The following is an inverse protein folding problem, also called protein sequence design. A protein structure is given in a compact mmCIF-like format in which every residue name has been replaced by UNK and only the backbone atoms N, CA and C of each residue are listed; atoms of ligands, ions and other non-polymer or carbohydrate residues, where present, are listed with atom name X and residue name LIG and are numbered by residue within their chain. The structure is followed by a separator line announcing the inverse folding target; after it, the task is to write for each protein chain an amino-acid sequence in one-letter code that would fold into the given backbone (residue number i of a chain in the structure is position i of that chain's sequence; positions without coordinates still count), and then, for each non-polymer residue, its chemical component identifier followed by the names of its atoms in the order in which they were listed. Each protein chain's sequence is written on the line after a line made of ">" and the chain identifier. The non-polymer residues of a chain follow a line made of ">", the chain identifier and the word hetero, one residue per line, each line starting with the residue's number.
data_IF_344359056511
#
_entry.id   IF_344359056511
#
_cell.length_a   1.000
_cell.length_b   1.000
_cell.length_c   1.000
_cell.angle_alpha   90.00
_cell.angle_beta   90.00
_cell.angle_gamma   90.00
#
_symmetry.space_group_name_H-M   'P 1'
#
loop_
_entity.id
_entity.type
_entity.pdbx_description
1 polymer ?
#
# COMPACT_ATOMS: atom_id res chain seq x y z
N UNK A 1 15.94 -3.87 14.70
CA UNK A 1 15.05 -3.70 14.64
C UNK A 1 14.59 -3.06 13.14
N UNK A 2 13.05 -3.10 12.92
CA UNK A 2 13.06 -2.66 11.14
C UNK A 2 12.36 -1.58 11.55
N UNK A 3 12.88 -0.63 10.40
CA UNK A 3 12.57 0.79 9.88
C UNK A 3 10.89 0.74 8.39
N UNK A 4 10.24 0.94 8.34
CA UNK A 4 9.45 1.10 7.60
C UNK A 4 9.00 2.39 7.19
N UNK A 5 8.81 2.89 5.98
CA UNK A 5 8.17 4.40 5.30
C UNK A 5 7.49 3.75 4.57
N UNK A 6 6.42 4.09 4.83
CA UNK A 6 5.10 3.97 4.16
C UNK A 6 4.85 5.03 2.84
N UNK A 7 5.01 5.02 1.76
CA UNK A 7 4.97 6.32 1.11
C UNK A 7 4.54 6.27 -0.62
N UNK A 8 4.35 6.72 -1.44
CA UNK A 8 4.19 6.01 -2.75
C UNK A 8 5.30 6.94 -3.62
N UNK A 9 6.06 7.32 -2.95
CA UNK A 9 7.63 7.75 -3.64
C UNK A 9 8.53 6.68 -3.42
N UNK A 10 7.99 5.23 -3.69
CA UNK A 10 9.35 4.29 -3.02
C UNK A 10 8.70 2.93 -3.81
N UNK A 11 8.91 3.20 -4.80
CA UNK A 11 9.16 1.61 -5.60
C UNK A 11 7.43 0.65 -5.76
N UNK A 12 7.43 -0.17 -5.83
CA UNK A 12 6.53 -1.16 -6.88
C UNK A 12 5.64 -1.52 -5.04
N UNK A 13 5.94 -1.18 -4.43
CA UNK A 13 5.18 -1.44 -3.27
C UNK A 13 4.79 -0.47 -2.07
N UNK A 14 5.39 0.68 -2.61
CA UNK A 14 5.38 2.14 -1.79
C UNK A 14 5.60 1.97 -0.52
N UNK A 15 6.98 1.42 -0.37
CA UNK A 15 7.74 0.73 1.19
C UNK A 15 9.21 0.98 0.76
N UNK A 16 9.57 2.03 1.51
CA UNK A 16 10.81 1.42 1.85
C UNK A 16 11.45 1.13 3.17
N UNK A 17 11.76 0.12 3.47
CA UNK A 17 12.53 -1.13 4.51
C UNK A 17 14.16 -0.97 4.91
N UNK A 18 14.52 -0.89 6.07
CA UNK A 18 15.65 -0.49 6.51
C UNK A 18 15.59 -2.00 7.89
N UNK A 19 17.11 -1.89 8.03
CA UNK A 19 17.34 -3.04 9.40
C UNK A 19 18.31 -2.09 9.42
N UNK A 20 17.80 -1.69 11.19
CA UNK A 20 18.41 -0.89 12.27
C UNK A 20 19.43 -1.80 13.27
N UNK A 21 20.22 -1.23 13.61
CA UNK A 21 21.32 -2.29 14.92
C UNK A 21 20.78 -2.05 15.85
N UNK A 22 20.04 -1.19 16.34
CA UNK A 22 19.48 -0.60 17.42
C UNK A 22 18.70 -1.47 18.37
N UNK A 23 18.60 -1.52 19.45
CA UNK A 23 17.56 -2.95 20.27
C UNK A 23 16.37 -2.65 20.10
N UNK A 24 16.32 -1.50 20.00
CA UNK A 24 14.45 -0.62 20.87
C UNK A 24 14.55 0.92 20.02
N UNK A 25 13.62 1.48 19.92
CA UNK A 25 13.06 3.03 19.57
C UNK A 25 13.27 3.74 20.37
N UNK A 26 13.67 3.47 21.32
CA UNK A 26 14.51 4.72 22.18
C UNK A 26 15.76 4.56 22.43
N UNK A 27 16.91 3.66 21.57
CA UNK A 27 17.73 3.42 21.64
C UNK A 27 18.25 4.16 19.91
N UNK A 28 17.65 4.14 19.51
CA UNK A 28 17.59 4.49 18.18
C UNK A 28 17.61 5.97 17.87
N UNK A 29 16.44 6.20 18.82
CA UNK A 29 16.55 8.07 19.04
C UNK A 29 17.33 8.64 20.23
N UNK A 30 17.59 8.22 21.19
CA UNK A 30 19.32 8.46 21.84
C UNK A 30 20.23 8.83 21.11
N UNK A 31 20.15 7.54 19.95
CA UNK A 31 21.67 7.80 19.21
C UNK A 31 21.77 8.98 18.23
N UNK A 32 20.49 9.16 18.04
CA UNK A 32 20.29 10.23 16.78
C UNK A 32 20.37 11.85 17.78
N UNK A 33 20.13 11.77 19.12
CA UNK A 33 19.65 12.52 19.83
C UNK A 33 20.65 14.23 19.52
N UNK A 34 22.04 14.14 19.82
CA UNK A 34 23.22 14.40 19.82
C UNK A 34 23.97 14.56 18.17
N UNK A 35 22.99 14.46 17.66
CA UNK A 35 23.64 14.75 15.88
C UNK A 35 23.38 16.17 15.63
N UNK A 36 25.13 16.58 15.33
CA UNK A 36 24.60 18.18 14.67
C UNK A 36 23.95 18.38 13.66
N UNK A 37 23.75 17.42 12.17
CA UNK A 37 23.03 17.16 11.06
C UNK A 37 22.04 16.29 11.27
N UNK A 38 20.76 16.28 12.01
CA UNK A 38 19.94 15.29 11.76
C UNK A 38 19.61 14.89 10.49
N UNK A 39 19.35 15.78 9.77
CA UNK A 39 18.58 15.50 8.34
C UNK A 39 19.55 15.00 7.58
N UNK A 40 20.95 14.59 7.32
CA UNK A 40 21.80 14.12 6.71
C UNK A 40 21.74 12.95 7.24
N UNK A 41 21.50 12.61 8.45
CA UNK A 41 22.19 11.55 9.66
C UNK A 41 21.23 10.71 9.28
N UNK A 42 19.20 11.40 9.87
CA UNK A 42 18.36 10.56 9.21
C UNK A 42 18.28 9.93 7.76
N UNK A 43 18.63 10.79 6.66
CA UNK A 43 18.55 10.21 5.38
C UNK A 43 19.40 9.09 5.44
N UNK A 44 20.90 9.14 6.00
CA UNK A 44 21.92 8.12 5.25
C UNK A 44 21.63 6.75 5.77
N UNK A 45 21.24 7.03 7.49
CA UNK A 45 20.50 5.72 8.56
C UNK A 45 19.46 5.35 7.68
N UNK A 46 18.08 5.96 6.98
CA UNK A 46 17.18 5.16 6.67
C UNK A 46 16.73 4.98 5.26
N UNK A 47 17.92 5.84 4.27
CA UNK A 47 18.29 5.41 3.10
C UNK A 47 17.52 6.42 1.99
N UNK A 48 17.03 7.59 2.85
CA UNK A 48 16.21 8.97 2.11
C UNK A 48 15.78 9.35 3.16
N UNK A 49 15.15 10.95 2.97
CA UNK A 49 14.26 11.44 4.05
C UNK A 49 12.81 10.76 4.25
N UNK A 50 12.77 11.68 5.41
CA UNK A 50 11.13 10.46 6.52
C UNK A 50 10.65 12.05 6.14
N UNK A 51 9.26 12.16 6.17
CA UNK A 51 8.70 13.18 6.28
C UNK A 51 8.36 13.58 7.92
N UNK A 52 9.04 15.01 8.09
CA UNK A 52 8.47 15.06 9.80
C UNK A 52 9.45 14.88 10.56
N UNK A 53 10.13 13.55 10.37
CA UNK A 53 11.11 12.69 11.55
C UNK A 53 12.30 13.42 11.84
N UNK A 54 12.83 14.53 11.33
CA UNK A 54 13.84 15.40 11.29
C UNK A 54 13.52 16.39 13.07
N UNK A 55 12.11 16.75 12.77
CA UNK A 55 11.88 18.17 13.79
C UNK A 55 12.04 17.69 14.89
N UNK A 56 12.05 16.50 15.67
CA UNK A 56 12.31 16.40 17.17
C UNK A 56 13.44 16.66 17.40
N UNK A 57 14.66 16.21 16.61
CA UNK A 57 15.80 16.11 16.89
C UNK A 57 16.60 17.69 16.80
N UNK A 58 16.00 18.54 15.53
CA UNK A 58 16.05 20.10 15.17
C UNK A 58 15.41 20.78 16.66
N UNK A 59 14.22 20.50 17.09
CA UNK A 59 13.88 20.55 18.75
C UNK A 59 15.05 20.26 19.63
N UNK A 60 15.23 18.89 19.57
CA UNK A 60 16.84 19.05 20.69
C UNK A 60 17.51 19.98 20.69
N UNK A 61 18.25 20.35 19.58
CA UNK A 61 19.39 20.88 19.51
C UNK A 61 18.74 22.40 19.97
N UNK A 62 17.96 23.20 19.32
CA UNK A 62 17.30 24.31 19.27
C UNK A 62 16.89 24.73 20.83
N UNK A 63 15.91 23.96 21.32
CA UNK A 63 15.57 24.07 23.03
C UNK A 63 16.43 23.47 23.78
N UNK A 64 17.01 22.65 23.25
CA UNK A 64 18.43 21.94 24.71
C UNK A 64 17.06 21.17 25.33
N UNK A 65 16.37 20.01 24.34
CA UNK A 65 15.89 19.50 25.78
C UNK A 65 16.78 18.65 25.74
N UNK A 66 16.37 17.71 27.07
CA UNK A 66 16.95 16.32 27.43
C UNK A 66 17.02 15.44 27.06
N UNK A 67 17.91 14.30 26.90
CA UNK A 67 17.97 13.08 26.14
C UNK A 67 17.00 12.42 26.67
N UNK A 68 16.37 11.63 25.94
CA UNK A 68 14.92 10.83 26.83
C UNK A 68 16.04 9.30 27.71
N UNK A 69 15.45 9.68 28.78
CA UNK A 69 15.67 8.37 29.55
C UNK A 69 14.60 6.98 29.50
N UNK A 70 13.67 7.37 29.63
CA UNK A 70 12.23 6.36 28.99
C UNK A 70 11.46 6.31 28.03
N UNK A 71 11.22 5.43 27.58
CA UNK A 71 10.06 5.23 26.87
C UNK A 71 8.90 6.39 27.02
N UNK A 72 8.35 6.65 27.93
CA UNK A 72 7.82 7.60 28.37
C UNK A 72 8.09 8.96 27.98
N UNK A 73 9.27 9.24 28.36
CA UNK A 73 9.95 10.87 28.39
C UNK A 73 10.18 10.80 26.79
N UNK A 74 10.42 9.45 26.21
CA UNK A 74 9.98 9.77 24.77
C UNK A 74 9.06 10.27 24.12
N UNK A 75 7.85 9.55 24.40
CA UNK A 75 6.61 9.75 23.80
C UNK A 75 5.95 10.89 24.35
N UNK A 76 6.57 11.69 25.47
CA UNK A 76 6.20 12.73 25.61
C UNK A 76 7.03 14.02 24.27
N UNK A 77 7.92 13.51 24.86
CA UNK A 77 9.09 15.05 23.52
C UNK A 77 8.38 14.37 22.22
N UNK A 78 8.29 13.29 21.50
CA UNK A 78 7.70 12.86 20.18
C UNK A 78 6.16 13.72 20.43
N UNK A 79 5.06 13.56 21.15
CA UNK A 79 3.70 14.30 21.21
C UNK A 79 3.68 15.91 20.91
N UNK A 80 5.04 16.44 21.97
CA UNK A 80 5.42 17.76 22.13
C UNK A 80 6.38 18.65 20.73
N UNK A 81 7.25 17.83 19.92
CA UNK A 81 7.72 18.29 19.38
C UNK A 81 8.72 17.42 17.94
N UNK A 82 7.48 16.36 17.82
CA UNK A 82 7.58 15.64 16.26
C UNK A 82 6.03 16.28 15.31
N UNK A 83 6.71 16.95 14.42
CA UNK A 83 5.78 17.17 13.02
C UNK A 83 5.67 15.91 12.97
N UNK A 84 4.49 16.43 12.64
CA UNK A 84 3.43 15.33 11.89
C UNK A 84 1.78 16.19 11.62
N UNK A 85 1.27 16.17 10.60
CA UNK A 85 0.33 16.93 9.58
C UNK A 85 -0.66 15.99 10.32
N UNK A 86 -1.69 16.15 10.98
CA UNK A 86 -2.75 16.24 11.73
C UNK A 86 -3.62 16.13 12.64
N UNK A 87 -4.29 15.54 13.41
CA UNK A 87 -4.98 15.56 14.90
C UNK A 87 -4.08 14.42 15.62
N UNK A 88 -4.64 14.75 17.31
CA UNK A 88 -4.18 13.75 18.14
C UNK A 88 -3.77 12.43 18.18
N UNK A 89 -4.11 11.31 17.42
CA UNK A 89 -3.63 9.88 17.27
C UNK A 89 -2.99 9.75 15.62
N UNK A 90 -1.63 10.45 15.88
CA UNK A 90 -1.08 10.51 14.87
C UNK A 90 0.23 10.05 15.10
N UNK A 91 0.42 9.87 16.45
CA UNK A 91 1.73 9.19 17.24
C UNK A 91 1.67 8.23 18.14
N UNK A 92 1.95 6.74 17.98
CA UNK A 92 1.87 5.79 19.17
C UNK A 92 3.01 4.89 19.02
N UNK A 93 3.83 5.47 20.77
CA UNK A 93 4.94 4.75 20.65
C UNK A 93 4.08 3.40 21.95
N UNK A 94 5.42 2.57 22.11
CA UNK A 94 4.76 1.65 22.88
C UNK A 94 6.21 0.76 22.94
N UNK A 95 6.67 0.02 24.22
CA UNK A 95 8.37 -0.36 24.13
C UNK A 95 8.53 -1.41 23.49
N UNK A 96 8.13 -1.41 22.41
CA UNK A 96 7.88 -2.80 20.88
C UNK A 96 8.01 -1.99 19.65
N UNK A 97 7.22 -0.96 19.20
CA UNK A 97 7.06 -0.20 18.13
C UNK A 97 6.70 1.57 18.56
N UNK A 98 7.52 1.98 17.58
CA UNK A 98 6.61 3.32 17.12
C UNK A 98 5.74 3.46 15.81
N UNK A 99 5.21 3.88 15.70
CA UNK A 99 3.92 4.20 14.18
C UNK A 99 3.51 5.60 14.42
N UNK A 100 3.67 6.20 13.04
CA UNK A 100 3.42 7.26 13.28
C UNK A 100 2.71 7.55 11.93
N UNK A 101 1.59 8.61 11.97
CA UNK A 101 0.68 8.91 10.18
C UNK A 101 1.14 10.44 9.96
N UNK A 102 1.28 10.65 8.63
CA UNK A 102 1.38 12.37 8.63
C UNK A 102 0.70 12.62 7.42
N UNK A 103 0.38 13.62 6.78
CA UNK A 103 0.57 14.20 5.52
C UNK A 103 1.98 14.58 5.14
N UNK A 104 1.74 15.18 4.21
CA UNK A 104 2.71 15.94 3.04
C UNK A 104 2.09 16.87 2.39
N UNK A 105 1.19 17.64 2.58
CA UNK A 105 0.37 18.55 1.80
C UNK A 105 -0.44 16.95 0.84
N UNK A 106 0.63 16.63 -0.10
CA UNK A 106 0.13 15.76 -1.20
C UNK A 106 -0.46 14.65 -0.99
N UNK A 107 0.35 13.79 -0.25
CA UNK A 107 -0.34 12.42 0.28
C UNK A 107 -0.23 12.10 1.89
N UNK A 108 -0.82 11.34 2.31
CA UNK A 108 -0.48 10.59 3.33
C UNK A 108 0.64 9.45 3.50
N UNK A 109 1.24 9.86 4.45
CA UNK A 109 2.55 8.78 5.31
C UNK A 109 2.26 8.03 6.18
N UNK A 110 3.04 7.33 6.48
CA UNK A 110 3.05 6.88 7.57
C UNK A 110 4.94 5.94 7.71
N UNK A 111 5.01 6.16 8.77
CA UNK A 111 6.54 5.52 9.56
C UNK A 111 6.64 4.77 10.35
N UNK A 112 6.95 3.57 10.27
CA UNK A 112 7.08 2.31 11.49
C UNK A 112 8.45 2.16 12.36
N UNK A 113 8.80 2.17 13.44
CA UNK A 113 10.00 1.39 13.99
C UNK A 113 9.34 -0.17 14.39
N UNK A 114 9.59 -0.63 14.20
CA UNK A 114 9.23 -2.19 14.83
C UNK A 114 10.64 -2.74 15.37
N UNK A 115 9.95 -3.43 16.38
CA UNK A 115 10.91 -4.22 17.03
C UNK A 115 11.09 -6.27 16.54
N UNK A 116 12.50 -6.48 16.62
CA UNK A 116 12.45 -7.75 15.73
C UNK A 116 11.24 -8.90 16.25
N UNK A 117 11.05 -8.78 17.65
CA UNK A 117 10.51 -9.86 18.29
C UNK A 117 9.00 -9.90 18.16
N UNK A 118 8.59 -8.45 17.83
CA UNK A 118 7.24 -7.71 17.44
C UNK A 118 6.46 -8.08 16.14
N UNK A 119 7.88 -7.97 15.05
CA UNK A 119 7.56 -8.53 14.12
C UNK A 119 7.62 -10.26 13.52
N UNK A 120 8.29 -10.50 14.25
CA UNK A 120 8.49 -12.04 14.37
C UNK A 120 6.79 -12.72 15.31
N UNK A 121 6.35 -12.10 16.21
CA UNK A 121 5.19 -12.36 17.02
C UNK A 121 3.57 -11.63 16.51
N UNK A 122 3.69 -10.98 15.33
CA UNK A 122 2.52 -10.74 14.49
C UNK A 122 2.92 -10.29 13.17
N UNK A 123 2.96 -11.59 12.56
CA UNK A 123 3.45 -11.71 10.97
C UNK A 123 2.15 -11.44 10.68
N UNK A 124 1.01 -12.27 11.08
CA UNK A 124 -0.29 -11.78 10.29
C UNK A 124 -0.85 -10.68 10.31
N UNK A 125 -0.06 -9.42 10.51
CA UNK A 125 -0.25 -8.03 10.97
C UNK A 125 0.93 -7.45 10.19
N UNK A 126 2.25 -7.84 9.89
CA UNK A 126 3.27 -6.83 9.23
C UNK A 126 4.15 -8.10 8.34
N UNK A 127 3.51 -9.01 7.25
CA UNK A 127 4.63 -9.65 6.63
C UNK A 127 4.48 -8.68 5.63
N UNK A 128 3.14 -8.53 4.90
CA UNK A 128 3.50 -7.64 3.79
C UNK A 128 4.00 -6.08 4.45
N UNK A 129 3.92 -5.73 5.27
CA UNK A 129 4.79 -4.62 5.31
C UNK A 129 6.29 -4.40 5.25
N UNK A 130 6.35 -5.77 5.84
CA UNK A 130 7.92 -6.14 5.62
C UNK A 130 8.83 -6.86 4.67
N UNK A 131 7.51 -6.99 3.32
CA UNK A 131 8.45 -7.51 2.48
C UNK A 131 8.73 -6.45 1.29
N UNK A 132 9.68 -6.62 1.23
CA UNK A 132 10.66 -5.47 0.33
C UNK A 132 11.27 -5.58 -1.19
N UNK A 133 10.82 -6.80 -1.23
CA UNK A 133 11.13 -7.05 -3.08
C UNK A 133 9.40 -7.57 -3.95
N UNK A 134 9.59 -6.94 -5.21
CA UNK A 134 8.63 -6.98 -5.76
C UNK A 134 9.14 -8.53 -6.61
N UNK A 135 8.14 -9.49 -7.20
CA UNK A 135 6.78 -9.86 -6.46
C UNK A 135 6.66 -10.71 -5.08
N UNK A 136 5.21 -10.36 -4.79
CA UNK A 136 4.76 -11.36 -3.65
C UNK A 136 4.91 -13.15 -4.28
N UNK A 137 5.23 -13.81 -3.43
CA UNK A 137 5.27 -15.54 -3.84
C UNK A 137 4.04 -15.96 -4.34
N UNK A 138 4.36 -16.21 -5.77
CA UNK A 138 3.21 -16.57 -6.55
C UNK A 138 3.14 -18.47 -6.16
N UNK A 139 3.94 -19.32 -5.18
CA UNK A 139 3.60 -20.79 -5.31
C UNK A 139 2.25 -21.01 -4.21
N UNK A 140 1.58 -21.73 -5.27
CA UNK A 140 0.70 -22.65 -3.77
C UNK A 140 -0.19 -23.92 -3.95
N UNK A 141 0.08 -24.73 -3.00
CA UNK A 141 0.03 -25.90 -3.40
C UNK A 141 -1.78 -26.00 -3.56
N UNK A 142 -2.56 -26.85 -4.05
CA UNK A 142 -3.95 -27.03 -3.96
C UNK A 142 -4.27 -27.35 -2.70
N UNK A 143 -5.72 -26.38 -2.38
CA UNK A 143 -6.28 -26.62 -1.31
C UNK A 143 -7.21 -26.95 -1.48
N UNK A 144 -7.71 -27.82 -0.52
CA UNK A 144 -9.50 -28.22 -0.93
C UNK A 144 -10.34 -27.17 0.07
N UNK A 145 -11.28 -26.51 -0.11
CA UNK A 145 -12.47 -25.31 0.98
C UNK A 145 -13.12 -25.07 0.14
N UNK A 146 -14.00 -24.62 0.34
CA UNK A 146 -14.54 -23.40 -0.02
C UNK A 146 -13.88 -21.99 -0.32
N UNK A 147 -13.64 -21.81 -1.95
CA UNK A 147 -12.94 -20.57 -2.63
C UNK A 147 -13.55 -19.69 -2.05
N UNK A 148 -12.72 -18.63 -2.05
CA UNK A 148 -13.01 -16.76 -1.92
C UNK A 148 -11.61 -16.29 -2.57
N UNK A 149 -11.96 -15.41 -3.85
CA UNK A 149 -11.16 -14.47 -4.10
C UNK A 149 -11.14 -13.18 -3.53
N UNK A 150 -9.99 -12.14 -2.98
CA UNK A 150 -9.80 -10.92 -2.47
C UNK A 150 -9.45 -10.37 -3.52
N UNK A 151 -10.46 -9.09 -3.62
CA UNK A 151 -8.83 -7.83 -4.28
C UNK A 151 -8.85 -6.95 -3.32
N UNK A 152 -7.93 -6.21 -3.41
CA UNK A 152 -7.13 -5.54 -2.72
C UNK A 152 -6.46 -4.33 -3.58
N UNK A 153 -7.19 -2.84 -3.63
CA UNK A 153 -7.33 -1.95 -4.16
C UNK A 153 -6.33 -0.92 -3.42
N UNK A 154 -4.78 -0.77 -3.79
CA UNK A 154 -4.08 0.45 -3.01
C UNK A 154 -3.73 1.46 -3.78
N UNK A 155 -4.84 1.97 -3.90
CA UNK A 155 -5.19 3.38 -4.63
C UNK A 155 -5.17 4.59 -4.12
N UNK A 156 -4.46 5.83 -4.56
CA UNK A 156 -4.48 6.70 -4.11
C UNK A 156 -4.87 7.68 -4.72
N UNK A 157 -6.19 8.76 -4.25
CA UNK A 157 -6.95 10.04 -4.96
C UNK A 157 -6.44 11.32 -4.28
N UNK A 158 -6.12 12.27 -4.55
CA UNK A 158 -6.66 13.53 -3.56
C UNK A 158 -6.13 13.59 -2.65
N UNK A 159 -5.03 13.12 -2.06
CA UNK A 159 -4.51 13.41 -0.98
C UNK A 159 -4.98 12.21 0.36
N UNK A 160 -5.81 11.52 -0.31
CA UNK A 160 -6.10 10.10 0.77
C UNK A 160 -5.78 8.83 0.03
N UNK A 161 -5.09 8.24 0.66
CA UNK A 161 -3.94 7.17 0.30
C UNK A 161 -3.68 6.25 1.04
N UNK A 162 -3.90 6.11 2.42
CA UNK A 162 -3.66 4.83 3.36
C UNK A 162 -4.79 4.65 4.03
N UNK A 163 -5.54 3.77 3.60
CA UNK A 163 -6.25 2.46 4.15
C UNK A 163 -7.76 2.63 3.56
N UNK A 164 -7.88 3.49 2.00
CA UNK A 164 -8.96 3.97 1.58
C UNK A 164 -10.39 3.09 1.32
N UNK A 165 -9.46 1.64 1.08
CA UNK A 165 -10.62 0.88 0.55
C UNK A 165 -10.38 -0.44 1.16
N UNK A 166 -11.08 -1.18 2.04
CA UNK A 166 -11.64 -2.33 2.31
C UNK A 166 -11.59 -3.82 1.65
N UNK A 167 -10.41 -4.45 1.38
CA UNK A 167 -10.81 -5.33 0.48
C UNK A 167 -12.41 -5.87 0.03
N UNK A 168 -12.48 -6.03 -1.44
CA UNK A 168 -13.58 -7.06 -1.51
C UNK A 168 -13.46 -8.17 -1.59
N UNK A 169 -14.21 -8.92 -1.28
CA UNK A 169 -14.53 -10.85 -1.39
C UNK A 169 -16.08 -10.93 -2.44
N UNK A 170 -14.72 -12.11 -2.88
CA UNK A 170 -15.85 -12.76 -3.86
C UNK A 170 -16.43 -14.46 -3.65
N UNK A 171 -17.25 -14.70 -2.37
CA UNK A 171 -17.44 -15.79 -1.95
C UNK A 171 -17.82 -17.04 -3.77
N UNK A 172 -17.27 -18.38 -3.27
CA UNK A 172 -17.69 -19.15 -4.16
C UNK A 172 -16.90 -18.84 -5.98
N UNK A 173 -15.70 -18.04 -5.29
CA UNK A 173 -14.85 -17.69 -6.44
C UNK A 173 -13.22 -17.98 -6.82
N UNK A 174 -12.94 -18.61 -7.68
CA UNK A 174 -11.10 -18.96 -7.35
C UNK A 174 -11.15 -17.98 -8.52
N UNK A 175 -9.79 -17.12 -8.13
CA UNK A 175 -8.75 -16.57 -9.42
C UNK A 175 -8.89 -17.07 -10.64
N UNK A 176 -9.20 -17.90 -11.27
CA UNK A 176 -9.31 -18.40 -12.23
C UNK A 176 -10.67 -17.86 -12.98
N UNK A 177 -11.54 -18.24 -11.91
CA UNK A 177 -13.41 -18.18 -11.55
C UNK A 177 -13.61 -16.82 -12.13
N UNK A 178 -13.06 -15.49 -11.28
CA UNK A 178 -13.13 -14.45 -11.48
C UNK A 178 -13.19 -13.17 -12.92
N UNK A 179 -12.92 -13.69 -13.77
CA UNK A 179 -13.66 -12.91 -15.06
C UNK A 179 -14.81 -13.42 -15.42
N UNK A 180 -15.21 -14.54 -15.21
CA UNK A 180 -16.59 -15.29 -15.36
C UNK A 180 -17.24 -15.18 -14.76
N UNK A 181 -16.98 -14.21 -13.42
CA UNK A 181 -18.19 -13.73 -12.50
C UNK A 181 -18.38 -11.91 -12.73
N UNK A 182 -16.98 -11.43 -13.13
CA UNK A 182 -17.44 -10.35 -12.90
C UNK A 182 -17.80 -9.84 -14.50
N UNK A 183 -18.20 -10.71 -15.42
CA UNK A 183 -19.10 -10.23 -16.61
C UNK A 183 -20.70 -10.95 -16.44
N UNK A 184 -20.86 -11.34 -15.79
CA UNK A 184 -21.97 -11.83 -15.50
C UNK A 184 -22.43 -11.37 -13.98
N UNK A 185 -21.78 -10.94 -13.45
CA UNK A 185 -22.30 -9.33 -12.18
C UNK A 185 -22.92 -8.47 -12.90
N UNK A 186 -23.97 -7.93 -12.43
CA UNK A 186 -24.54 -6.40 -12.43
C UNK A 186 -23.27 -5.61 -11.43
N UNK A 187 -22.98 -4.74 -11.58
CA UNK A 187 -22.20 -3.65 -11.10
C UNK A 187 -23.30 -3.20 -9.77
N UNK A 188 -22.71 -3.13 -8.60
CA UNK A 188 -23.43 -2.80 -7.18
C UNK A 188 -22.87 -1.16 -7.09
N UNK A 189 -23.97 -0.38 -6.51
CA UNK A 189 -23.75 0.52 -6.06
C UNK A 189 -22.31 1.37 -5.22
N UNK A 190 -21.58 0.18 -4.21
CA UNK A 190 -20.44 0.19 -3.59
C UNK A 190 -19.25 -0.01 -4.46
N UNK A 191 -19.06 -0.67 -5.89
CA UNK A 191 -18.48 -1.24 -5.74
C UNK A 191 -17.65 0.01 -6.29
N UNK A 192 -15.98 -0.22 -6.27
CA UNK A 192 -14.70 1.09 -6.45
C UNK A 192 -14.68 0.72 -7.81
N UNK A 193 -14.39 2.38 -8.10
CA UNK A 193 -13.64 2.60 -9.95
C UNK A 193 -12.58 1.15 -10.42
N UNK A 194 -11.74 0.94 -9.41
CA UNK A 194 -10.89 -0.26 -9.57
C UNK A 194 -11.85 -1.31 -10.04
N UNK A 195 -12.52 -1.61 -9.15
CA UNK A 195 -13.16 -3.01 -10.02
C UNK A 195 -14.09 -2.52 -11.19
N UNK A 196 -14.92 -1.82 -11.35
CA UNK A 196 -15.87 -1.38 -12.96
C UNK A 196 -14.59 -1.39 -13.93
N UNK A 197 -13.85 -0.73 -13.41
CA UNK A 197 -12.53 -0.62 -14.61
C UNK A 197 -12.25 -2.15 -14.69
N UNK A 198 -11.98 -3.02 -14.18
CA UNK A 198 -11.53 -4.10 -14.23
C UNK A 198 -12.56 -5.05 -14.50
N UNK A 199 -13.51 -4.64 -14.54
CA UNK A 199 -14.98 -5.89 -14.81
C UNK A 199 -15.02 -5.26 -16.37
N UNK A 200 -14.87 -3.78 -16.80
CA UNK A 200 -15.60 -3.46 -18.02
C UNK A 200 -13.94 -3.75 -18.78
N UNK A 201 -12.90 -3.94 -18.64
CA UNK A 201 -12.15 -4.83 -19.68
C UNK A 201 -11.33 -6.26 -19.41
N UNK A 202 -12.88 -6.95 -18.39
CA UNK A 202 -12.83 -8.35 -19.14
C UNK A 202 -13.42 -8.67 -20.50
N UNK A 203 -12.57 -9.53 -21.05
CA UNK A 203 -13.22 -9.58 -22.73
C UNK A 203 -13.99 -11.04 -22.73
N UNK A 204 -15.13 -11.22 -23.67
CA UNK A 204 -15.72 -12.53 -23.45
C UNK A 204 -15.07 -13.40 -23.43
N UNK A 205 -13.89 -13.83 -23.93
CA UNK A 205 -13.14 -14.77 -24.46
C UNK A 205 -11.58 -15.23 -23.42
N UNK A 206 -11.73 -13.69 -22.36
CA UNK A 206 -10.85 -14.07 -21.15
C UNK A 206 -11.19 -15.02 -19.98
N UNK A 207 -9.97 -16.15 -20.13
CA UNK A 207 -10.16 -17.37 -19.26
C UNK A 207 -9.71 -17.12 -18.09
N UNK A 208 -8.74 -15.90 -17.66
CA UNK A 208 -7.79 -15.76 -16.68
C UNK A 208 -7.85 -13.81 -16.50
N UNK A 209 -7.34 -13.17 -15.25
CA UNK A 209 -7.14 -11.92 -14.79
C UNK A 209 -6.50 -11.02 -16.08
N UNK A 210 -5.66 -12.08 -16.74
CA UNK A 210 -3.88 -11.02 -16.93
C UNK A 210 -4.56 -10.46 -18.16
N UNK A 211 -5.14 -10.91 -18.86
CA UNK A 211 -5.42 -9.82 -20.77
C UNK A 211 -6.40 -8.29 -20.08
N UNK A 212 -7.18 -8.65 -18.91
CA UNK A 212 -7.99 -7.58 -18.16
C UNK A 212 -6.62 -6.82 -17.40
N UNK A 213 -6.34 -7.29 -16.74
CA UNK A 213 -5.40 -6.60 -16.05
C UNK A 213 -3.96 -5.51 -16.99
N UNK A 214 -3.80 -6.43 -18.17
CA UNK A 214 -2.76 -5.45 -19.05
C UNK A 214 -3.74 -4.65 -19.36
N UNK A 215 -5.08 -4.32 -20.04
CA UNK A 215 -6.04 -3.76 -20.33
C UNK A 215 -5.81 -2.23 -19.26
N UNK A 216 -6.42 -3.06 -18.68
CA UNK A 216 -6.42 -1.64 -16.95
C UNK A 216 -5.31 -0.89 -16.95
N UNK A 217 -3.74 -1.61 -17.45
CA UNK A 217 -2.68 -1.03 -16.75
C UNK A 217 -3.28 0.49 -18.27
N UNK A 218 -3.42 0.23 -19.31
CA UNK A 218 -3.81 1.23 -20.38
C UNK A 218 -4.75 2.22 -19.84
N UNK A 219 -5.57 1.93 -19.00
CA UNK A 219 -7.06 3.03 -18.42
C UNK A 219 -5.92 3.97 -18.19
N UNK A 220 -6.95 5.32 -18.91
CA UNK A 220 -6.07 6.52 -18.71
C UNK A 220 -6.49 7.11 -17.47
N UNK A 221 -7.44 6.99 -16.58
CA UNK A 221 -8.00 7.56 -15.39
C UNK A 221 -7.47 7.53 -14.29
N UNK A 222 -6.29 6.42 -14.18
CA UNK A 222 -6.02 5.91 -12.75
C UNK A 222 -4.32 7.05 -12.83
N UNK A 223 -4.29 8.06 -12.54
CA UNK A 223 -3.17 8.88 -12.17
C UNK A 223 -3.93 10.22 -11.67
N UNK A 224 -4.14 10.12 -9.83
CA UNK A 224 -4.10 11.04 -9.05
C UNK A 224 -5.29 11.51 -9.16
N UNK A 225 -6.69 10.78 -10.09
CA UNK A 225 -8.01 11.24 -9.47
C UNK A 225 -8.34 12.00 -11.10
N UNK A 226 -7.56 11.90 -12.01
CA UNK A 226 -7.83 12.69 -13.23
C UNK A 226 -9.09 11.40 -13.69
N UNK A 227 -9.87 12.26 -14.72
CA UNK A 227 -10.89 11.31 -15.85
C UNK A 227 -10.19 10.75 -16.81
N UNK A 228 -10.78 9.73 -17.64
CA UNK A 228 -12.44 9.47 -17.28
C UNK A 228 -12.28 8.55 -16.12
N UNK A 229 -13.51 8.67 -15.34
CA UNK A 229 -14.03 7.67 -14.22
C UNK A 229 -14.67 6.95 -14.61
N UNK A 230 -15.04 5.78 -14.22
CA UNK A 230 -15.73 4.54 -14.58
C UNK A 230 -17.54 5.02 -14.63
N UNK A 231 -18.11 6.25 -13.68
CA UNK A 231 -19.18 6.22 -13.69
C UNK A 231 -19.82 7.09 -14.40
N UNK A 232 -20.98 6.48 -14.66
CA UNK A 232 -22.16 6.32 -15.52
C UNK A 232 -21.84 5.19 -16.80
N UNK A 233 -20.60 4.27 -16.75
CA UNK A 233 -20.78 3.82 -17.69
C UNK A 233 -21.82 2.79 -17.66
N UNK A 234 -21.90 1.86 -19.34
CA UNK A 234 -23.62 0.82 -18.93
C UNK A 234 -23.27 -0.14 -17.82
N UNK A 235 -24.50 -0.63 -17.58
CA UNK A 235 -24.42 -2.04 -16.84
C UNK A 235 -24.07 -3.12 -17.28
N UNK A 236 -24.94 -3.35 -18.49
CA UNK A 236 -24.67 -4.35 -19.68
C UNK A 236 -22.92 -4.81 -19.92
N UNK A 237 -22.32 -5.72 -19.62
CA UNK A 237 -21.14 -5.92 -19.93
C UNK A 237 -20.99 -5.81 -21.18
N UNK A 238 -21.14 -6.30 -22.50
CA UNK A 238 -21.07 -5.95 -23.48
C UNK A 238 -20.63 -4.67 -24.12
N UNK A 239 -22.08 -4.02 -23.38
CA UNK A 239 -21.89 -2.02 -23.91
C UNK A 239 -20.59 -1.50 -23.01
N UNK A 240 -20.27 -1.88 -21.70
CA UNK A 240 -19.13 -1.11 -21.37
C UNK A 240 -18.13 -1.94 -21.59
N UNK A 241 -18.04 -2.79 -22.14
CA UNK A 241 -16.66 -3.41 -22.35
C UNK A 241 -16.07 -2.87 -23.94
N UNK A 242 -17.01 -3.07 -24.77
CA UNK A 242 -16.92 -1.91 -26.32
C UNK A 242 -16.38 -0.59 -25.56
N UNK A 243 -17.38 0.22 -24.51
CA UNK A 243 -17.10 1.72 -24.46
C UNK A 243 -15.60 1.78 -23.86
N UNK A 244 -15.04 0.67 -23.04
CA UNK A 244 -13.72 1.12 -21.99
C UNK A 244 -12.74 0.46 -23.21
N UNK A 245 -12.85 -0.57 -23.99
CA UNK A 245 -11.76 -0.86 -25.18
C UNK A 245 -11.52 0.31 -25.83
N UNK A 246 -12.96 1.10 -26.50
CA UNK A 246 -12.31 2.61 -27.74
C UNK A 246 -11.64 3.58 -26.32
N UNK A 247 -12.27 3.71 -25.20
CA UNK A 247 -11.39 4.39 -24.56
C UNK A 247 -10.11 4.28 -24.36
N UNK A 248 -9.60 2.89 -24.14
CA UNK A 248 -8.08 2.59 -24.38
C UNK A 248 -7.43 2.75 -25.58
N UNK A 249 -8.35 1.77 -26.72
CA UNK A 249 -7.59 2.73 -27.71
C UNK A 249 -7.37 4.20 -28.34
N UNK A 250 -8.12 5.37 -27.72
CA UNK A 250 -7.81 6.62 -28.43
C UNK A 250 -7.60 7.48 -26.91
N UNK A 251 -7.47 7.03 -25.69
CA UNK A 251 -7.18 7.78 -24.68
C UNK A 251 -5.49 7.93 -24.43
N UNK A 252 -4.96 8.67 -24.17
CA UNK A 252 -3.70 8.85 -23.63
C UNK A 252 -3.55 9.23 -22.18
N UNK A 253 -2.25 8.13 -21.45
CA UNK A 253 -1.84 8.45 -20.66
C UNK A 253 -1.57 9.83 -20.43
N UNK A 254 -1.50 10.61 -19.11
CA UNK A 254 -1.21 12.19 -18.60
C UNK A 254 -0.38 12.28 -17.47
N UNK A 255 0.36 13.05 -17.22
CA UNK A 255 1.29 14.02 -16.45
C UNK A 255 2.08 13.06 -15.78
N UNK A 256 3.06 12.29 -17.07
CA UNK A 256 3.93 11.28 -16.75
C UNK A 256 3.28 10.42 -16.56
N UNK A 257 2.88 9.46 -16.51
CA UNK A 257 2.47 7.99 -16.77
C UNK A 257 2.55 7.21 -17.92
N UNK A 258 3.57 6.64 -17.64
CA UNK A 258 3.82 5.39 -18.64
C UNK A 258 3.93 3.69 -18.46
N UNK A 259 2.80 3.08 -19.11
CA UNK A 259 2.28 2.09 -18.92
C UNK A 259 3.45 1.20 -18.76
N UNK A 260 4.28 0.98 -19.73
CA UNK A 260 5.69 0.58 -19.63
C UNK A 260 6.46 0.42 -18.51
N UNK A 261 6.77 1.39 -18.06
CA UNK A 261 6.82 1.58 -16.42
C UNK A 261 6.55 0.41 -15.57
N UNK A 262 4.79 -0.16 -15.39
CA UNK A 262 4.24 -0.87 -14.49
C UNK A 262 4.88 -2.24 -14.10
N UNK A 263 4.22 -2.90 -13.47
CA UNK A 263 4.74 -4.16 -13.21
C UNK A 263 3.40 -5.39 -12.96
N UNK A 264 3.60 -6.40 -14.15
CA UNK A 264 2.35 -7.23 -14.04
C UNK A 264 2.77 -8.48 -13.58
N UNK A 265 2.77 -8.85 -12.76
CA UNK A 265 2.48 -10.47 -12.51
C UNK A 265 1.72 -11.78 -11.96
N UNK A 266 1.18 -12.93 -12.84
CA UNK A 266 -0.06 -13.40 -12.51
C UNK A 266 0.54 -14.92 -12.38
N UNK A 267 0.19 -15.41 -11.31
CA UNK A 267 0.27 -16.70 -11.06
C UNK A 267 -1.24 -17.20 -11.11
N UNK A 268 -1.24 -18.55 -10.55
CA UNK A 268 -2.44 -19.25 -10.66
C UNK A 268 -3.31 -19.31 -9.30
N UNK A 269 -3.20 -18.72 -8.65
CA UNK A 269 -3.76 -18.30 -7.14
C UNK A 269 -3.44 -16.69 -6.76
N UNK A 270 -2.53 -15.75 -7.68
CA UNK A 270 -2.22 -14.50 -7.09
C UNK A 270 -1.98 -13.68 -8.55
N UNK A 271 -2.61 -12.69 -8.38
CA UNK A 271 -2.10 -11.56 -9.69
C UNK A 271 -1.70 -10.08 -8.90
N UNK A 272 -1.25 -9.60 -9.87
CA UNK A 272 -0.60 -8.42 -9.09
C UNK A 272 0.11 -7.53 -9.62
N UNK A 273 -0.79 -6.06 -9.78
CA UNK A 273 -0.48 -5.02 -10.82
C UNK A 273 0.11 -4.00 -10.20
N UNK A 274 1.42 -3.79 -10.29
CA UNK A 274 1.69 -2.24 -9.79
C UNK A 274 2.27 -1.25 -11.03
N UNK A 275 1.19 -0.27 -11.14
CA UNK A 275 0.37 0.39 -12.42
C UNK A 275 1.39 1.53 -11.69
N UNK A 276 2.46 1.88 -13.44
CA UNK A 276 3.10 3.44 -12.34
C UNK A 276 1.98 4.76 -12.71
N UNK A 277 1.94 5.39 -12.08
CA UNK A 277 1.04 6.61 -11.85
C UNK A 277 2.09 7.56 -12.62
N UNK A 278 3.16 8.19 -11.68
CA UNK A 278 4.11 8.93 -12.44
C UNK A 278 5.98 9.16 -11.74
N UNK A 279 6.66 9.68 -12.15
CA UNK A 279 7.96 9.63 -11.81
C UNK A 279 8.29 10.26 -10.26
N UNK A 280 7.42 10.96 -9.54
CA UNK A 280 7.45 11.13 -8.28
C UNK A 280 6.01 10.67 -7.60
N UNK A 281 5.22 10.13 -7.77
CA UNK A 281 4.29 9.23 -6.93
C UNK A 281 4.01 7.54 -7.41
N UNK A 282 5.67 7.13 -7.80
CA UNK A 282 5.80 5.83 -8.35
C UNK A 282 4.39 4.99 -8.55
N UNK A 283 4.02 4.23 -7.55
CA UNK A 283 2.63 2.68 -8.15
C UNK A 283 1.96 3.25 -7.22
N UNK A 284 0.32 2.53 -7.84
CA UNK A 284 -0.35 1.81 -7.63
C UNK A 284 -0.36 0.62 -7.48
N UNK A 285 -0.97 -0.03 -6.11
CA UNK A 285 -0.69 -1.53 -6.38
C UNK A 285 -2.29 -2.17 -6.43
N UNK A 286 -2.53 -3.26 -7.30
CA UNK A 286 -3.50 -3.80 -7.24
C UNK A 286 -3.06 -5.81 -6.99
N UNK A 287 -3.76 -6.06 -5.75
CA UNK A 287 -3.33 -7.26 -5.74
C UNK A 287 -5.21 -8.36 -5.84
N UNK A 288 -5.26 -9.35 -6.42
CA UNK A 288 -5.97 -10.60 -6.79
C UNK A 288 -5.67 -11.72 -6.28
N UNK A 289 -6.31 -12.55 -4.96
CA UNK A 289 -5.83 -13.46 -4.71
C UNK A 289 -6.73 -14.41 -4.15
N UNK A 290 -6.62 -15.91 -4.55
CA UNK A 290 -7.96 -16.46 -3.23
C UNK A 290 -7.43 -17.38 -2.14
N UNK A 291 -8.25 -17.88 -1.39
CA UNK A 291 -8.07 -18.79 -0.32
C UNK A 291 -7.06 -19.79 -0.46
N UNK A 292 -6.45 -20.61 -1.95
CA UNK A 292 -5.83 -21.06 -2.02
C UNK A 292 -4.18 -20.58 -1.43
N UNK A 293 -4.60 -19.29 -2.02
CA UNK A 293 -3.26 -18.75 -2.26
C UNK A 293 -2.96 -17.82 -0.36
N UNK A 294 -4.03 -18.03 0.13
CA UNK A 294 -4.08 -17.38 1.39
C UNK A 294 -3.41 -18.21 2.00
N UNK A 295 -3.86 -19.88 1.77
CA UNK A 295 -3.95 -20.85 2.79
C UNK A 295 -2.21 -21.10 2.59
N UNK A 296 -1.46 -20.85 1.51
CA UNK A 296 0.07 -21.15 1.40
C UNK A 296 0.75 -20.29 1.78
N UNK A 297 -0.04 -18.68 2.30
CA UNK A 297 0.78 -17.60 2.97
C UNK A 297 0.03 -16.77 3.28
N UNK A 298 -0.53 -17.58 4.78
CA UNK A 298 -1.02 -17.41 5.65
C UNK A 298 -0.91 -15.92 6.00
N UNK A 299 0.19 -14.94 6.59
CA UNK A 299 0.61 -14.14 7.59
C UNK A 299 0.69 -13.12 6.34
N UNK A 300 1.09 -13.39 5.23
CA UNK A 300 1.15 -12.24 3.96
C UNK A 300 -0.49 -11.92 3.61
N UNK A 301 -1.48 -12.75 3.41
CA UNK A 301 -2.40 -12.86 3.12
C UNK A 301 -3.38 -11.84 4.47
N UNK A 302 -3.15 -12.64 5.47
CA UNK A 302 -3.71 -11.34 6.97
C UNK A 302 -3.21 -10.28 6.66
N UNK A 303 -1.80 -9.71 6.50
CA UNK A 303 -1.54 -8.53 6.61
C UNK A 303 -1.72 -7.85 5.55
N UNK A 304 -1.50 -8.10 4.41
CA UNK A 304 -1.71 -7.59 3.11
C UNK A 304 -3.53 -7.01 3.13
N UNK A 305 -5.11 -7.79 3.64
CA UNK A 305 -6.06 -7.09 3.73
C UNK A 305 -5.85 -6.68 4.98
N UNK A 306 -5.68 -6.45 6.27
CA UNK A 306 -5.23 -5.48 7.13
C UNK A 306 -4.77 -4.37 6.70
N UNK A 307 -3.69 -4.25 6.06
CA UNK A 307 -2.58 -3.31 5.30
C UNK A 307 -3.80 -2.06 4.67
N UNK A 308 -4.56 -2.98 3.57
CA UNK A 308 -5.96 -2.29 2.96
C UNK A 308 -6.91 -1.60 3.80
N UNK A 309 -7.54 -1.67 4.82
CA UNK A 309 -8.29 -1.38 5.47
C UNK A 309 -7.72 -0.41 6.66
N UNK A 310 -6.38 -0.14 6.71
CA UNK A 310 -6.20 0.09 8.00
C UNK A 310 -4.16 0.80 7.78
N UNK A 311 -4.27 2.39 8.76
CA UNK A 311 -3.36 2.78 8.42
C UNK A 311 -2.24 1.94 9.32
N UNK A 312 -2.24 1.92 10.63
CA UNK A 312 -1.53 1.26 11.29
C UNK A 312 -1.80 -0.74 11.60
N UNK A 313 -1.08 -0.60 11.15
CA UNK A 313 -1.24 -2.79 10.58
C UNK A 313 -1.51 -3.37 12.37
N UNK A 314 -1.35 -2.79 13.36
CA UNK A 314 -0.74 -3.42 15.09
C UNK A 314 -2.44 -2.70 15.69
N UNK A 315 -3.26 -1.99 15.12
CA UNK A 315 -4.79 -1.33 15.58
C UNK A 315 -5.38 -2.88 15.46
#
# INVERSE_FOLDING_TARGET
>A
MYFVYRTHYEGPFSLRIRRLPDRGVLDWFRRGWDNDAPWDWIEAELGGPVYGLASIFEAAQEEQLPRPGTVDELRTLLHEHLYVEGDTDYIRLDGQSLRARTNDDEVELAYFFLHDDLATARADRLAYLLHGSWPLPGDAPPAGGAVTTYAVFLTHYDGETLARLEPLEFPGVDLPGLPGHLRAAAPAGDWPPELLVLRALVAPDDTTVEPALRRCNQWPGFNLGDGPWPAGMPAAHAAVHQEATSLIEVGECTDGRNPDASLLRVDEHLAQLAMHCNEPFGHQQWFLFDTVWAAAHPDLAASLLRYAGHWDPLD
#
